data_IF_490694756410
#
_entry.id   IF_490694756410
#
_cell.length_a   1.000
_cell.length_b   1.000
_cell.length_c   1.000
_cell.angle_alpha   90.00
_cell.angle_beta   90.00
_cell.angle_gamma   90.00
#
_symmetry.space_group_name_H-M   'P 1'
#
loop_
_entity.id
_entity.type
_entity.pdbx_description
1 polymer ?
#
# COMPACT_ATOMS: atom_id res chain seq x y z
N UNK A 1 -20.85 8.71 -11.49
CA UNK A 1 -19.92 8.03 -10.40
C UNK A 1 -20.61 8.09 -9.41
N UNK A 2 -21.07 6.42 -9.17
CA UNK A 2 -21.32 6.10 -7.20
C UNK A 2 -20.19 7.01 -6.60
N UNK A 3 -20.90 7.07 -5.30
CA UNK A 3 -19.91 7.27 -3.73
C UNK A 3 -18.39 6.72 -3.37
N UNK A 4 -17.48 7.00 -3.07
CA UNK A 4 -16.48 6.49 -2.99
C UNK A 4 -16.78 6.08 -1.47
N UNK A 5 -16.49 4.70 -1.35
CA UNK A 5 -16.04 4.00 -0.46
C UNK A 5 -14.85 3.32 0.12
N UNK A 6 -14.60 3.25 1.16
CA UNK A 6 -12.85 2.66 1.90
C UNK A 6 -12.91 2.04 1.58
N UNK A 7 -12.11 0.61 0.48
CA UNK A 7 -11.93 -0.51 0.41
C UNK A 7 -10.24 -0.76 0.69
N UNK A 8 -10.77 -2.21 0.73
CA UNK A 8 -8.98 -2.85 0.70
C UNK A 8 -8.32 -3.27 -0.63
N UNK A 9 -6.81 -3.39 -0.52
CA UNK A 9 -6.44 -3.64 -2.06
C UNK A 9 -7.26 -4.97 -2.31
N UNK A 10 -7.25 -5.87 -2.01
CA UNK A 10 -7.91 -7.48 -1.77
C UNK A 10 -9.29 -7.10 -2.93
N UNK A 11 -10.37 -6.50 -2.04
CA UNK A 11 -11.31 -6.28 -2.91
C UNK A 11 -11.04 -5.43 -4.16
N UNK A 12 -10.25 -4.67 -4.28
CA UNK A 12 -9.69 -4.09 -6.12
C UNK A 12 -9.68 -4.80 -6.82
N UNK A 13 -8.13 -5.57 -6.55
CA UNK A 13 -7.84 -6.66 -7.57
C UNK A 13 -9.08 -8.05 -7.85
N UNK A 14 -10.14 -8.27 -7.00
CA UNK A 14 -10.92 -8.87 -7.82
C UNK A 14 -12.04 -8.08 -8.16
N UNK A 15 -11.91 -6.99 -8.22
CA UNK A 15 -13.15 -5.94 -9.32
C UNK A 15 -12.56 -5.63 -10.09
N UNK A 16 -10.83 -5.52 -10.40
CA UNK A 16 -10.49 -4.78 -11.38
C UNK A 16 -10.15 -6.82 -12.37
N UNK A 17 -10.19 -7.54 -12.19
CA UNK A 17 -10.18 -8.91 -13.10
C UNK A 17 -11.84 -9.24 -13.30
N UNK A 18 -12.65 -8.67 -12.35
CA UNK A 18 -14.00 -8.84 -12.79
C UNK A 18 -14.22 -7.90 -14.40
N UNK A 19 -13.88 -6.79 -14.20
CA UNK A 19 -14.01 -6.03 -15.31
C UNK A 19 -12.93 -6.07 -16.45
N UNK A 20 -11.86 -6.64 -16.16
CA UNK A 20 -10.91 -7.30 -17.47
C UNK A 20 -12.03 -8.51 -17.79
N UNK A 21 -12.49 -9.55 -17.07
CA UNK A 21 -13.53 -10.67 -18.05
C UNK A 21 -14.55 -10.13 -18.56
N UNK A 22 -14.94 -9.20 -18.35
CA UNK A 22 -16.07 -8.48 -18.55
C UNK A 22 -15.34 -7.85 -19.94
N UNK A 23 -14.29 -6.95 -20.44
CA UNK A 23 -14.33 -6.56 -21.50
C UNK A 23 -14.09 -7.98 -22.32
N UNK A 24 -12.68 -9.02 -21.85
CA UNK A 24 -12.94 -10.66 -22.44
C UNK A 24 -13.70 -11.46 -23.06
N UNK A 25 -15.03 -11.23 -22.64
CA UNK A 25 -16.53 -11.64 -22.56
C UNK A 25 -17.15 -11.03 -23.37
N UNK A 26 -17.01 -9.42 -23.85
CA UNK A 26 -17.62 -8.55 -24.72
C UNK A 26 -17.37 -8.62 -26.32
N UNK A 27 -16.70 -9.83 -26.88
CA UNK A 27 -15.89 -9.73 -27.96
C UNK A 27 -16.39 -9.60 -29.43
N UNK A 28 -18.17 -9.73 -29.39
CA UNK A 28 -19.30 -9.32 -30.64
C UNK A 28 -19.33 -7.51 -30.47
N UNK A 29 -18.93 -6.74 -29.54
CA UNK A 29 -19.38 -5.56 -28.85
C UNK A 29 -18.35 -4.70 -29.23
N UNK A 30 -17.70 -4.43 -30.77
CA UNK A 30 -16.86 -3.78 -31.26
C UNK A 30 -17.17 -2.31 -31.74
N UNK A 31 -16.49 -1.19 -31.66
CA UNK A 31 -15.28 -1.10 -31.29
C UNK A 31 -15.47 -1.09 -29.61
N UNK A 32 -14.35 -1.60 -29.28
CA UNK A 32 -14.17 -1.79 -27.58
C UNK A 32 -12.91 -0.88 -27.35
N UNK A 33 -13.12 -0.17 -26.03
CA UNK A 33 -11.60 0.63 -25.78
C UNK A 33 -12.07 -0.12 -23.83
N UNK A 34 -10.48 -0.16 -23.42
CA UNK A 34 -9.61 -0.70 -22.22
C UNK A 34 -8.90 0.60 -21.86
N UNK A 35 -9.06 1.47 -20.68
CA UNK A 35 -7.65 2.00 -20.19
C UNK A 35 -7.80 1.80 -18.70
N UNK A 36 -6.72 0.86 -18.72
CA UNK A 36 -6.15 1.29 -17.33
C UNK A 36 -4.97 1.79 -16.39
N UNK A 37 -5.39 1.93 -15.63
CA UNK A 37 -4.14 2.88 -14.74
C UNK A 37 -3.23 2.30 -13.78
N UNK A 38 -2.33 2.22 -13.45
CA UNK A 38 -1.22 1.31 -12.85
C UNK A 38 -0.62 2.19 -11.95
N UNK A 39 -0.45 1.92 -10.25
CA UNK A 39 0.19 3.03 -10.09
C UNK A 39 1.58 2.42 -9.74
N UNK A 40 2.48 1.69 -10.66
CA UNK A 40 3.63 1.07 -10.52
C UNK A 40 4.00 0.22 -11.76
N UNK A 41 5.10 0.01 -12.47
CA UNK A 41 5.53 -1.17 -13.19
C UNK A 41 5.28 -2.51 -13.12
N UNK A 42 5.95 -2.60 -11.84
CA UNK A 42 5.34 -4.39 -11.58
C UNK A 42 4.37 -4.49 -11.16
N UNK A 43 3.16 -3.98 -11.04
CA UNK A 43 2.26 -4.45 -10.70
C UNK A 43 1.48 -4.72 -12.30
N UNK A 44 1.70 -3.82 -13.32
CA UNK A 44 1.80 -4.03 -14.72
C UNK A 44 2.20 -5.59 -15.40
N UNK A 45 3.01 -5.64 -14.80
CA UNK A 45 4.16 -6.90 -15.32
C UNK A 45 3.42 -8.27 -15.12
N UNK A 46 2.85 -8.11 -13.61
CA UNK A 46 2.16 -9.34 -13.24
C UNK A 46 0.97 -9.51 -14.11
N UNK A 47 0.18 -8.66 -14.80
CA UNK A 47 -0.91 -8.25 -15.26
C UNK A 47 -0.64 -8.12 -17.04
N UNK A 48 0.03 -8.38 -17.62
CA UNK A 48 0.57 -8.34 -19.15
C UNK A 48 0.27 -9.19 -19.75
N UNK A 49 -0.40 -10.92 -19.26
CA UNK A 49 -0.82 -11.95 -20.21
C UNK A 49 -2.17 -11.30 -20.38
N UNK A 50 -2.79 -10.60 -19.52
CA UNK A 50 -4.18 -10.43 -19.22
C UNK A 50 -4.59 -8.72 -20.44
N UNK A 51 -3.51 -7.85 -20.67
CA UNK A 51 -3.61 -6.81 -21.14
C UNK A 51 -3.37 -7.44 -22.91
N UNK A 52 -2.67 -8.36 -22.88
CA UNK A 52 -2.02 -8.72 -24.29
C UNK A 52 -3.24 -9.62 -24.71
N UNK A 53 -4.20 -10.41 -24.31
CA UNK A 53 -5.49 -10.97 -24.66
C UNK A 53 -6.41 -9.67 -24.84
N UNK A 54 -6.57 -8.96 -24.38
CA UNK A 54 -7.57 -8.27 -24.55
C UNK A 54 -7.29 -7.54 -25.46
N UNK A 55 -5.98 -7.06 -25.57
CA UNK A 55 -5.41 -5.93 -27.37
C UNK A 55 -5.62 -6.98 -28.05
N UNK A 56 -5.30 -8.21 -28.54
CA UNK A 56 -5.35 -9.46 -28.97
C UNK A 56 -7.14 -9.77 -29.58
N UNK A 57 -7.90 -9.05 -29.24
CA UNK A 57 -9.52 -9.32 -29.63
C UNK A 57 -9.77 -7.99 -30.28
N UNK A 58 -8.39 -7.35 -30.57
CA UNK A 58 -8.87 -5.70 -31.50
C UNK A 58 -9.31 -4.35 -30.96
N UNK A 59 -9.38 -5.07 -29.20
CA UNK A 59 -9.49 -3.97 -28.50
C UNK A 59 -8.93 -2.71 -28.31
N UNK A 60 -9.21 -1.26 -28.47
CA UNK A 60 -8.27 -0.08 -28.29
C UNK A 60 -8.24 -0.32 -26.65
N UNK A 61 -6.64 -0.74 -26.30
CA UNK A 61 -6.07 -0.78 -24.72
C UNK A 61 -4.82 0.35 -24.68
N UNK A 62 -5.27 0.72 -23.35
CA UNK A 62 -4.57 2.01 -23.00
C UNK A 62 -4.09 1.78 -21.58
N UNK A 63 -2.86 1.75 -21.46
CA UNK A 63 -2.16 1.05 -19.67
C UNK A 63 -1.21 2.67 -19.50
N UNK A 64 -1.92 3.05 -18.55
CA UNK A 64 -1.08 4.32 -17.47
C UNK A 64 -0.28 3.94 -16.54
N UNK A 65 0.83 4.35 -16.58
CA UNK A 65 2.50 3.77 -15.80
C UNK A 65 2.64 5.23 -15.14
N UNK A 66 3.12 4.64 -14.12
CA UNK A 66 4.36 5.73 -13.27
C UNK A 66 5.60 5.31 -13.45
N UNK A 67 6.40 5.80 -14.84
CA UNK A 67 7.18 5.26 -15.22
C UNK A 67 8.52 6.30 -15.81
N UNK A 68 9.63 6.64 -15.62
CA UNK A 68 10.29 8.23 -16.58
C UNK A 68 10.12 7.96 -17.61
N UNK A 69 10.50 6.01 -18.32
CA UNK A 69 10.87 5.69 -19.40
C UNK A 69 9.55 4.21 -19.89
N UNK A 70 9.43 4.12 -21.49
CA UNK A 70 8.27 3.69 -22.01
C UNK A 70 8.85 2.13 -21.47
N UNK A 71 8.32 1.67 -20.95
CA UNK A 71 8.20 0.01 -20.96
C UNK A 71 8.14 -0.57 -22.21
N UNK A 72 8.72 -1.52 -22.77
CA UNK A 72 8.75 -2.96 -24.17
C UNK A 72 7.39 -3.45 -23.43
N UNK A 73 6.23 -2.80 -24.24
CA UNK A 73 4.94 -3.58 -23.99
C UNK A 73 4.28 -4.51 -25.73
N UNK A 74 3.43 -5.54 -24.82
CA UNK A 74 3.36 -6.27 -26.33
C UNK A 74 2.11 -5.08 -26.91
N UNK A 75 2.04 -5.79 -28.51
CA UNK A 75 1.74 -4.88 -29.73
C UNK A 75 0.31 -4.95 -29.21
N UNK A 76 -0.32 -4.16 -29.95
CA UNK A 76 -1.84 -3.39 -29.92
C UNK A 76 -2.09 -2.71 -28.30
N UNK A 77 -0.87 -2.31 -27.25
CA UNK A 77 -1.05 -2.28 -26.04
C UNK A 77 -0.43 -0.69 -26.37
N UNK A 78 -1.38 0.64 -25.96
CA UNK A 78 -0.29 1.80 -26.11
C UNK A 78 -0.14 2.42 -24.76
N UNK A 79 0.71 3.50 -24.28
CA UNK A 79 1.16 3.71 -23.08
C UNK A 79 0.81 5.43 -22.83
N UNK A 80 0.84 5.89 -21.79
CA UNK A 80 0.63 6.96 -21.27
C UNK A 80 1.59 7.42 -19.83
N UNK A 81 2.61 7.54 -19.49
CA UNK A 81 3.40 7.80 -18.52
C UNK A 81 3.12 9.36 -17.63
N UNK A 82 3.15 8.83 -16.00
CA UNK A 82 2.93 9.56 -15.35
C UNK A 82 4.00 9.81 -14.73
N UNK A 83 4.08 11.24 -13.83
CA UNK A 83 5.12 11.46 -13.28
C UNK A 83 4.77 11.01 -11.69
N UNK A 84 5.39 10.87 -10.67
CA UNK A 84 5.03 10.39 -9.54
C UNK A 84 4.57 11.53 -8.71
N UNK A 85 4.46 12.68 -8.99
CA UNK A 85 3.61 14.22 -8.60
C UNK A 85 2.26 14.17 -9.16
N UNK A 86 2.01 13.03 -10.25
CA UNK A 86 0.87 13.43 -10.99
C UNK A 86 -0.64 12.63 -9.92
N UNK A 87 -1.97 13.26 -9.96
CA UNK A 87 -2.91 13.60 -9.45
C UNK A 87 -2.95 11.84 -10.14
N UNK A 88 -2.99 11.05 -11.09
CA UNK A 88 -3.32 10.03 -11.57
C UNK A 88 -2.09 9.10 -11.29
N UNK A 89 -1.02 9.31 -10.63
CA UNK A 89 -0.31 8.07 -10.70
C UNK A 89 -0.40 7.54 -9.44
N UNK A 90 -1.40 8.22 -7.97
CA UNK A 90 -2.18 7.27 -7.01
C UNK A 90 -3.05 7.08 -7.30
N UNK A 91 -3.36 6.69 -8.31
CA UNK A 91 -5.14 6.30 -9.16
C UNK A 91 -4.73 4.86 -9.57
N UNK A 92 -5.30 3.77 -8.86
CA UNK A 92 -5.94 2.37 -9.51
C UNK A 92 -7.17 2.93 -9.90
N UNK A 93 -6.75 3.02 -11.47
CA UNK A 93 -8.20 2.44 -12.44
C UNK A 93 -8.28 1.82 -13.37
N UNK A 94 -9.09 0.87 -13.74
CA UNK A 94 -9.69 -0.11 -15.24
C UNK A 94 -11.06 0.31 -15.76
N UNK A 95 -11.36 0.71 -16.52
CA UNK A 95 -12.24 1.38 -17.46
C UNK A 95 -12.72 0.26 -18.99
N UNK A 96 -13.85 -0.14 -18.95
CA UNK A 96 -14.11 -1.02 -20.44
C UNK A 96 -15.49 -0.08 -20.81
N UNK A 97 -15.41 0.28 -21.99
CA UNK A 97 -16.18 0.85 -22.63
C UNK A 97 -16.88 0.18 -24.02
N UNK A 98 -17.72 -0.34 -24.63
CA UNK A 98 -18.24 -0.50 -25.86
C UNK A 98 -19.76 -0.28 -26.06
N UNK A 99 -19.92 -0.18 -27.49
CA UNK A 99 -21.16 0.62 -27.76
C UNK A 99 -22.69 -0.38 -26.97
N UNK A 100 -22.49 -1.10 -26.37
CA UNK A 100 -23.78 -1.60 -25.42
C UNK A 100 -23.51 -1.79 -24.25
N UNK A 101 -22.03 -1.91 -23.75
CA UNK A 101 -21.87 -2.26 -22.09
C UNK A 101 -20.78 -1.39 -21.83
N UNK A 102 -20.67 -1.30 -20.38
CA UNK A 102 -19.46 -0.40 -19.75
C UNK A 102 -19.14 -0.92 -18.33
N UNK A 103 -17.96 -0.85 -17.77
CA UNK A 103 -17.81 -1.16 -16.62
C UNK A 103 -16.35 0.01 -16.33
N UNK A 104 -16.58 0.44 -14.75
CA UNK A 104 -15.09 1.02 -14.68
C UNK A 104 -15.06 0.67 -12.97
N UNK A 105 -13.91 1.05 -12.79
CA UNK A 105 -13.52 0.70 -11.52
C UNK A 105 -12.14 1.86 -11.31
N UNK A 106 -12.86 3.45 -10.18
CA UNK A 106 -11.64 4.57 -9.63
C UNK A 106 -11.16 3.80 -8.96
N UNK A 107 -10.06 4.10 -8.30
CA UNK A 107 -9.21 3.87 -6.63
C UNK A 107 -8.47 4.80 -6.31
N UNK A 108 -8.36 5.28 -5.22
CA UNK A 108 -7.43 6.24 -5.08
C UNK A 108 -6.72 5.85 -3.52
N UNK A 109 -5.45 5.64 -3.86
CA UNK A 109 -4.50 5.23 -2.75
C UNK A 109 -4.65 6.24 -1.27
N UNK A 110 -4.95 6.11 -0.43
CA UNK A 110 -4.94 7.16 0.67
C UNK A 110 -3.69 7.46 1.39
N UNK A 111 -2.95 6.23 0.92
CA UNK A 111 -1.77 6.19 1.68
C UNK A 111 -1.42 5.90 3.07
N UNK A 112 -2.60 5.20 3.47
CA UNK A 112 -3.40 4.63 4.69
C UNK A 112 -3.08 3.40 4.74
N UNK A 113 -2.88 2.43 6.20
CA UNK A 113 -2.95 0.63 6.41
C UNK A 113 -4.27 0.86 6.98
N UNK A 114 -5.24 -0.50 7.10
CA UNK A 114 -5.79 -0.92 8.04
C UNK A 114 -5.31 -1.48 9.46
N UNK A 115 -5.38 -1.19 10.24
CA UNK A 115 -4.46 -1.66 11.51
C UNK A 115 -4.81 -3.24 11.97
N UNK A 116 -5.64 -3.76 11.39
CA UNK A 116 -6.03 -5.62 11.62
C UNK A 116 -5.30 -6.11 10.15
N UNK A 117 -4.61 -5.65 9.69
CA UNK A 117 -3.80 -6.38 8.31
C UNK A 117 -2.79 -6.97 8.80
N UNK A 118 -2.66 -7.87 8.12
CA UNK A 118 -1.40 -9.69 8.26
C UNK A 118 -0.06 -8.93 7.35
N UNK A 119 -0.65 -7.73 6.80
CA UNK A 119 0.84 -7.44 6.09
C UNK A 119 0.90 -6.09 5.22
N UNK A 120 1.48 -5.09 5.78
CA UNK A 120 0.97 -3.85 4.71
C UNK A 120 1.08 -3.79 3.78
N UNK A 121 1.10 -4.32 2.37
CA UNK A 121 0.64 -4.25 1.13
C UNK A 121 -1.03 -4.70 1.16
N UNK A 122 -1.31 -5.67 2.02
CA UNK A 122 -2.80 -6.19 1.99
C UNK A 122 -3.41 -5.00 2.65
N UNK A 123 -3.20 -4.87 3.22
CA UNK A 123 -3.66 -3.52 4.61
C UNK A 123 -3.45 -1.94 3.77
N UNK A 124 -3.40 -1.83 2.55
CA UNK A 124 -3.53 -0.87 2.02
C UNK A 124 -4.86 -0.55 1.97
N UNK A 125 -5.60 0.67 2.47
CA UNK A 125 -6.57 1.52 2.30
C UNK A 125 -6.71 2.40 1.12
N UNK A 126 -7.62 2.73 0.13
CA UNK A 126 -8.54 3.39 -0.90
C UNK A 126 -9.17 3.47 -0.72
N UNK A 127 -9.56 5.01 -1.19
CA UNK A 127 -11.24 5.11 -1.59
C UNK A 127 -11.28 4.59 -2.90
N UNK A 128 -12.42 3.74 -3.11
CA UNK A 128 -12.71 3.01 -4.53
C UNK A 128 -14.26 3.47 -4.94
N UNK A 129 -14.55 3.66 -5.81
CA UNK A 129 -15.95 3.31 -6.74
C UNK A 129 -16.26 2.74 -8.04
N UNK A 130 -16.64 1.90 -8.02
CA UNK A 130 -16.98 1.09 -9.31
C UNK A 130 -18.74 1.00 -10.16
N UNK A 131 -18.35 1.08 -11.11
CA UNK A 131 -19.92 0.78 -11.62
C UNK A 131 -19.92 0.07 -12.87
N UNK A 132 -21.07 -0.91 -13.49
CA UNK A 132 -21.56 -2.02 -14.12
C UNK A 132 -22.34 -1.31 -15.50
N UNK A 133 -22.22 0.32 -16.08
CA UNK A 133 -22.98 1.30 -16.53
C UNK A 133 -22.54 1.35 -17.25
N UNK A 134 -22.60 1.80 -18.14
CA UNK A 134 -22.30 1.94 -19.33
C UNK A 134 -21.86 3.79 -19.53
N UNK A 135 -22.93 4.27 -18.98
CA UNK A 135 -23.23 5.68 -18.66
C UNK A 135 -21.69 5.86 -17.79
N UNK A 136 -21.54 5.35 -17.04
CA UNK A 136 -20.25 5.57 -15.89
C UNK A 136 -19.19 5.44 -16.74
N UNK A 137 -18.86 4.36 -17.24
CA UNK A 137 -17.83 3.86 -18.00
C UNK A 137 -17.81 5.66 -19.07
N UNK A 138 -18.86 5.35 -19.63
CA UNK A 138 -18.40 6.86 -20.63
C UNK A 138 -17.79 7.64 -20.23
N UNK A 139 -18.22 8.27 -19.24
CA UNK A 139 -18.10 9.64 -18.32
C UNK A 139 -16.53 9.13 -17.40
N UNK A 140 -15.97 8.69 -17.14
CA UNK A 140 -14.80 7.97 -16.98
C UNK A 140 -14.02 8.08 -18.06
N UNK A 141 -13.91 7.45 -19.19
CA UNK A 141 -13.20 7.49 -20.36
C UNK A 141 -13.28 9.31 -20.94
N UNK A 142 -13.85 10.13 -20.96
CA UNK A 142 -13.96 11.11 -21.04
C UNK A 142 -12.90 11.77 -20.12
N UNK A 143 -12.86 11.77 -19.08
CA UNK A 143 -12.39 11.84 -17.90
C UNK A 143 -10.74 11.74 -17.91
N UNK A 144 -10.42 10.81 -18.69
CA UNK A 144 -9.43 9.94 -18.79
C UNK A 144 -8.34 9.96 -20.22
N UNK A 145 -9.65 10.61 -21.30
CA UNK A 145 -8.56 11.38 -22.57
C UNK A 145 -9.03 12.46 -22.39
N UNK A 146 -9.55 13.21 -21.63
CA UNK A 146 -8.85 14.84 -20.96
C UNK A 146 -7.73 14.38 -20.51
N UNK A 147 -7.23 13.72 -19.31
CA UNK A 147 -6.11 13.66 -18.75
C UNK A 147 -5.47 13.16 -19.40
N UNK A 148 -5.10 12.26 -20.52
CA UNK A 148 -4.15 11.81 -21.44
C UNK A 148 -3.74 12.60 -22.44
N UNK A 149 -4.67 13.99 -22.37
CA UNK A 149 -4.68 14.94 -23.84
C UNK A 149 -2.45 15.63 -23.52
N UNK A 150 -2.01 15.33 -24.58
CA UNK A 150 -0.48 15.85 -25.15
C UNK A 150 0.24 14.80 -23.94
N UNK A 151 -0.16 13.74 -23.66
CA UNK A 151 0.38 12.47 -22.65
C UNK A 151 0.49 11.57 -23.72
N UNK A 152 -0.15 11.48 -24.47
CA UNK A 152 0.07 9.79 -25.76
C UNK A 152 -0.08 10.23 -27.22
N UNK A 153 0.40 9.44 -27.68
CA UNK A 153 0.24 9.76 -29.30
C UNK A 153 -1.24 10.55 -30.08
N UNK A 154 -1.36 10.86 -31.05
CA UNK A 154 -2.35 11.60 -31.15
C UNK A 154 -3.12 10.27 -31.94
N UNK A 155 -2.87 9.29 -32.80
CA UNK A 155 -3.58 8.24 -33.14
C UNK A 155 -4.18 7.30 -32.17
N UNK A 156 -3.30 7.16 -30.82
CA UNK A 156 -4.40 6.84 -29.44
C UNK A 156 -5.84 7.61 -29.02
N UNK A 157 -5.50 9.04 -29.16
CA UNK A 157 -6.43 9.92 -28.70
C UNK A 157 -7.65 9.75 -30.04
N UNK A 158 -7.58 9.67 -31.00
CA UNK A 158 -8.22 9.55 -32.46
C UNK A 158 -9.03 8.22 -32.42
N UNK A 159 -8.42 6.62 -31.76
CA UNK A 159 -9.49 6.00 -31.75
C UNK A 159 -9.91 5.88 -30.42
N UNK A 160 -9.60 6.48 -29.34
CA UNK A 160 -10.62 6.38 -28.40
C UNK A 160 -11.80 7.25 -28.63
N UNK A 161 -11.98 8.47 -29.48
CA UNK A 161 -12.48 9.31 -29.67
C UNK A 161 -13.51 8.45 -31.08
N UNK A 162 -13.00 7.26 -31.67
CA UNK A 162 -14.02 6.37 -32.35
C UNK A 162 -14.74 5.99 -31.87
N UNK A 163 -14.21 4.96 -30.45
CA UNK A 163 -15.58 4.29 -29.84
C UNK A 163 -15.84 5.23 -28.82
N UNK A 164 -16.20 6.72 -28.71
CA UNK A 164 -16.95 7.48 -28.05
C UNK A 164 -18.29 7.96 -28.74
N UNK A 165 -17.95 8.03 -30.13
CA UNK A 165 -18.70 8.08 -31.02
C UNK A 165 -19.23 7.18 -31.40
N UNK A 166 -18.93 5.99 -31.33
CA UNK A 166 -20.13 4.51 -31.67
C UNK A 166 -20.69 4.41 -30.78
N UNK A 167 -20.29 4.22 -29.33
CA UNK A 167 -20.88 4.66 -27.81
C UNK A 167 -22.23 5.58 -28.28
N UNK A 168 -22.06 6.77 -28.76
CA UNK A 168 -23.25 7.60 -28.56
C UNK A 168 -24.12 7.21 -30.09
N UNK A 169 -23.60 6.79 -30.83
CA UNK A 169 -24.67 6.48 -31.94
C UNK A 169 -25.40 4.83 -31.55
N UNK A 170 -25.25 4.74 -30.82
CA UNK A 170 -25.53 3.06 -30.42
C UNK A 170 -26.91 3.01 -28.94
N UNK A 171 -27.98 2.70 -29.66
CA UNK A 171 -28.94 2.61 -28.54
C UNK A 171 -28.66 1.92 -27.10
N UNK A 172 -29.14 2.74 -25.72
CA UNK A 172 -28.65 2.34 -24.82
C UNK A 172 -29.85 1.72 -24.13
N UNK A 173 -30.02 0.15 -23.99
CA UNK A 173 -31.10 -0.98 -23.66
C UNK A 173 -31.61 -1.25 -22.66
N UNK A 174 -30.68 -0.17 -21.54
CA UNK A 174 -31.11 -0.53 -20.04
C UNK A 174 -30.90 -1.82 -19.15
N UNK A 175 -30.10 -2.77 -19.53
CA UNK A 175 -29.80 -3.60 -19.38
C UNK A 175 -28.73 -3.59 -18.18
N UNK A 176 -28.13 -2.45 -18.30
CA UNK A 176 -27.15 -2.82 -16.97
C UNK A 176 -27.68 -2.47 -15.44
N UNK A 177 -28.72 -1.92 -15.04
CA UNK A 177 -29.23 -1.34 -13.99
C UNK A 177 -29.51 -2.74 -13.21
N UNK A 178 -30.06 -4.22 -13.98
CA UNK A 178 -29.62 -5.16 -13.39
C UNK A 178 -28.61 -5.99 -13.05
N UNK A 179 -27.66 -5.92 -13.96
CA UNK A 179 -26.08 -5.95 -13.73
C UNK A 179 -25.48 -5.40 -12.60
N UNK A 180 -25.75 -4.15 -12.40
CA UNK A 180 -25.30 -2.92 -11.38
C UNK A 180 -26.07 -3.64 -9.82
N UNK A 181 -26.69 -3.67 -9.84
CA UNK A 181 -27.65 -4.20 -8.74
C UNK A 181 -26.67 -5.79 -8.53
N UNK A 182 -26.69 -6.42 -9.20
CA UNK A 182 -26.37 -7.87 -8.98
C UNK A 182 -25.23 -7.63 -8.44
N UNK A 183 -23.86 -6.98 -9.36
CA UNK A 183 -22.96 -6.84 -8.82
C UNK A 183 -22.23 -6.26 -7.59
N UNK A 184 -23.15 -5.07 -7.56
CA UNK A 184 -23.43 -4.44 -5.92
C UNK A 184 -23.67 -5.46 -4.91
N UNK A 185 -24.70 -6.00 -4.78
CA UNK A 185 -24.43 -7.15 -3.97
C UNK A 185 -23.87 -8.15 -3.34
N UNK A 186 -22.91 -8.50 -5.05
CA UNK A 186 -21.81 -9.89 -4.67
C UNK A 186 -20.43 -8.90 -4.00
N UNK A 187 -20.63 -7.51 -4.66
CA UNK A 187 -19.11 -6.62 -3.63
C UNK A 187 -19.64 -6.45 -2.91
N UNK A 188 -20.57 -6.25 -2.09
CA UNK A 188 -21.09 -5.84 -0.28
C UNK A 188 -21.01 -7.37 -0.15
N UNK A 189 -21.46 -8.08 -0.39
CA UNK A 189 -21.06 -9.86 0.42
C UNK A 189 -19.37 -9.89 0.32
N UNK A 190 -18.66 -9.81 -0.59
CA UNK A 190 -17.07 -10.35 -0.86
C UNK A 190 -16.41 -8.93 0.18
N UNK A 191 -16.91 -7.71 0.05
CA UNK A 191 -16.32 -7.31 1.42
C UNK A 191 -16.84 -7.26 2.79
N UNK A 192 -17.70 -7.55 3.11
CA UNK A 192 -17.87 -8.28 4.29
C UNK A 192 -17.43 -9.85 4.58
N UNK A 193 -16.88 -10.83 3.58
CA UNK A 193 -16.07 -11.80 3.83
C UNK A 193 -14.62 -11.38 4.00
N UNK A 194 -14.47 -10.68 3.77
CA UNK A 194 -12.85 -10.17 3.37
C UNK A 194 -12.25 -9.47 4.71
N UNK A 195 -13.48 -9.05 4.85
CA UNK A 195 -13.24 -7.78 6.70
C UNK A 195 -13.39 -8.92 7.66
N UNK A 196 -14.04 -10.06 7.57
CA UNK A 196 -14.33 -11.41 8.19
C UNK A 196 -13.03 -12.19 8.86
N UNK A 197 -12.37 -12.32 7.31
CA UNK A 197 -11.04 -12.78 7.01
C UNK A 197 -9.68 -12.23 7.43
N UNK A 198 -10.23 -10.92 7.52
CA UNK A 198 -8.38 -10.10 7.80
C UNK A 198 -9.06 -10.37 9.46
N UNK A 199 -10.02 -10.20 10.00
CA UNK A 199 -10.13 -9.99 11.52
C UNK A 199 -9.65 -11.74 11.72
N UNK A 200 -9.88 -12.82 11.21
CA UNK A 200 -9.80 -13.90 11.75
C UNK A 200 -7.75 -14.14 11.74
N UNK A 201 -7.11 -13.22 10.39
CA UNK A 201 -6.06 -13.41 10.03
C UNK A 201 -5.18 -12.67 11.32
N UNK A 202 -5.52 -11.56 11.52
CA UNK A 202 -5.24 -10.57 12.74
C UNK A 202 -5.61 -11.93 14.10
N UNK A 203 -6.52 -12.31 14.11
CA UNK A 203 -6.52 -13.43 15.63
C UNK A 203 -5.24 -14.22 15.60
N UNK A 204 -4.78 -14.73 14.66
CA UNK A 204 -4.09 -15.74 14.47
C UNK A 204 -2.63 -15.26 14.73
N UNK A 205 -1.85 -13.89 13.82
CA UNK A 205 -0.90 -13.33 14.30
C UNK A 205 -1.25 -12.40 15.56
N UNK A 206 -2.17 -12.41 16.54
CA UNK A 206 -1.79 -12.14 17.70
C UNK A 206 -1.48 -13.41 18.64
N UNK A 207 -1.94 -14.13 18.32
CA UNK A 207 -1.66 -15.51 18.87
C UNK A 207 -0.17 -16.34 18.38
N UNK A 208 0.21 -15.58 17.96
CA UNK A 208 1.53 -16.29 17.77
C UNK A 208 2.97 -15.59 17.91
N UNK A 209 2.86 -16.76 19.48
CA UNK A 209 4.37 -17.03 20.34
C UNK A 209 5.50 -16.38 19.63
N UNK A 210 5.45 -16.86 18.99
CA UNK A 210 7.29 -16.96 17.95
C UNK A 210 7.63 -15.74 17.44
N UNK A 211 6.98 -15.05 16.76
CA UNK A 211 6.51 -13.72 16.56
C UNK A 211 6.85 -12.37 17.59
N UNK A 212 7.05 -13.27 18.94
CA UNK A 212 7.22 -12.38 20.29
C UNK A 212 8.92 -12.57 20.56
N UNK A 213 10.06 -11.02 21.02
CA UNK A 213 10.62 -11.54 22.00
C UNK A 213 9.62 -11.38 23.35
N UNK A 214 10.47 -12.76 24.25
CA UNK A 214 9.93 -12.93 25.63
C UNK A 214 9.94 -11.98 26.64
N UNK A 215 11.39 -10.98 25.96
CA UNK A 215 11.64 -10.36 27.21
C UNK A 215 10.73 -8.97 26.60
N UNK A 216 10.77 -8.29 25.84
CA UNK A 216 10.53 -7.10 25.43
C UNK A 216 9.12 -7.07 25.23
N UNK A 217 8.50 -8.09 24.82
CA UNK A 217 7.45 -8.37 23.77
C UNK A 217 7.37 -7.74 22.38
N UNK A 218 8.48 -7.15 21.81
CA UNK A 218 8.62 -6.33 20.80
C UNK A 218 8.12 -7.76 19.25
N UNK A 219 7.90 -7.21 18.59
CA UNK A 219 7.85 -8.02 17.68
C UNK A 219 9.52 -8.67 16.80
N UNK A 220 9.56 -10.01 16.31
CA UNK A 220 11.15 -10.63 15.88
C UNK A 220 10.99 -9.67 14.17
N UNK A 221 12.46 -10.15 13.89
CA UNK A 221 12.79 -9.42 12.44
C UNK A 221 11.96 -10.55 11.47
N UNK A 222 11.54 -12.33 11.76
CA UNK A 222 10.73 -12.69 11.24
C UNK A 222 9.82 -12.12 10.81
N UNK A 223 8.73 -11.65 11.84
CA UNK A 223 7.24 -10.97 11.71
C UNK A 223 7.79 -9.80 10.57
N UNK A 224 8.91 -8.84 10.62
CA UNK A 224 9.08 -7.79 9.72
C UNK A 224 9.07 -8.13 8.50
N UNK A 225 10.15 -8.90 8.06
CA UNK A 225 10.18 -9.87 6.89
C UNK A 225 8.85 -10.18 6.04
N UNK A 226 8.28 -11.09 7.06
CA UNK A 226 6.38 -11.45 6.65
C UNK A 226 5.82 -10.09 6.56
N UNK A 227 5.71 -9.23 7.43
CA UNK A 227 4.64 -8.23 8.04
C UNK A 227 5.08 -6.95 6.59
N UNK A 228 6.09 -7.26 6.08
CA UNK A 228 6.64 -6.01 4.49
C UNK A 228 6.80 -7.09 3.22
N UNK A 229 6.25 -8.40 3.39
CA UNK A 229 6.29 -9.02 2.16
C UNK A 229 5.38 -8.41 1.34
N UNK A 230 5.67 -8.79 0.14
CA UNK A 230 4.70 -8.56 -1.29
C UNK A 230 4.70 -6.93 -1.26
N UNK A 231 5.25 -5.86 -0.60
CA UNK A 231 5.36 -4.82 -1.25
C UNK A 231 5.94 -4.02 -1.81
N UNK A 232 5.74 -3.13 -2.73
CA UNK A 232 6.26 -2.60 -3.83
C UNK A 232 7.20 -1.26 -3.60
N UNK A 233 7.82 -1.03 -3.90
CA UNK A 233 9.09 0.29 -3.64
C UNK A 233 7.73 1.69 -4.41
N UNK A 234 7.41 2.88 -3.10
CA UNK A 234 6.80 3.94 -4.43
C UNK A 234 5.59 3.72 -4.54
N UNK A 235 4.90 3.08 -2.72
CA UNK A 235 3.35 3.10 -2.83
C UNK A 235 3.00 3.51 -1.22
N UNK A 236 3.86 3.01 -0.31
CA UNK A 236 3.48 3.33 1.37
C UNK A 236 4.36 3.98 1.92
N UNK A 237 4.49 5.21 1.86
CA UNK A 237 5.51 5.50 2.76
C UNK A 237 5.55 5.19 4.28
N UNK A 238 6.62 5.19 4.51
CA UNK A 238 6.98 4.35 5.60
C UNK A 238 8.22 5.07 6.90
N UNK A 239 7.41 5.39 7.73
CA UNK A 239 8.67 5.73 8.52
C UNK A 239 9.43 5.13 9.57
N UNK A 240 10.59 5.09 9.80
CA UNK A 240 11.71 4.23 10.47
C UNK A 240 11.95 5.18 11.77
N UNK A 241 12.15 3.99 12.88
CA UNK A 241 13.25 4.57 14.11
C UNK A 241 14.01 3.87 14.60
N UNK A 242 15.49 4.07 14.65
CA UNK A 242 16.21 3.43 14.82
C UNK A 242 16.70 3.24 16.36
N UNK A 243 16.71 3.08 17.18
CA UNK A 243 16.92 2.87 18.20
C UNK A 243 18.06 1.66 18.75
N UNK A 244 18.47 2.24 19.51
CA UNK A 244 20.07 2.01 20.68
C UNK A 244 20.07 2.68 21.72
N UNK A 245 20.03 1.02 22.33
CA UNK A 245 20.12 1.32 24.66
C UNK A 245 21.45 0.00 24.39
N UNK A 246 22.63 0.91 24.46
CA UNK A 246 23.80 0.05 24.65
C UNK A 246 24.22 -0.41 25.69
N UNK A 247 23.66 0.13 26.98
CA UNK A 247 24.19 -0.28 28.24
C UNK A 247 22.92 -1.97 28.45
N UNK A 248 22.65 -2.06 27.67
CA UNK A 248 21.77 -3.98 27.28
C UNK A 248 22.86 -4.67 27.49
N UNK A 249 23.27 -4.16 26.28
CA UNK A 249 24.99 -5.47 25.48
C UNK A 249 25.97 -5.44 26.76
N UNK A 250 26.14 -5.06 28.04
CA UNK A 250 27.21 -5.40 28.99
C UNK A 250 26.28 -5.68 30.44
N UNK A 251 24.83 -5.63 29.97
CA UNK A 251 24.08 -5.75 31.33
C UNK A 251 24.03 -6.85 32.32
N UNK A 252 24.35 -8.35 31.10
CA UNK A 252 24.17 -9.41 32.09
C UNK A 252 25.23 -9.93 32.39
N UNK A 253 26.44 -9.20 32.00
CA UNK A 253 28.12 -9.56 32.55
C UNK A 253 28.00 -8.53 33.79
N UNK A 254 27.38 -7.14 33.94
CA UNK A 254 28.01 -6.59 35.39
C UNK A 254 27.05 -6.81 36.11
N UNK A 255 25.44 -7.16 35.73
CA UNK A 255 24.55 -7.02 37.04
C UNK A 255 23.62 -8.03 36.99
N UNK A 256 23.57 -9.02 35.81
CA UNK A 256 23.27 -10.76 35.99
C UNK A 256 21.90 -10.81 35.26
N UNK A 257 21.52 -11.71 34.62
CA UNK A 257 20.52 -11.61 34.20
C UNK A 257 18.88 -11.37 34.38
N UNK A 258 18.91 -11.59 35.72
CA UNK A 258 17.54 -10.79 36.14
C UNK A 258 17.37 -9.07 36.14
N UNK A 259 18.91 -8.40 36.02
CA UNK A 259 18.99 -6.95 36.04
C UNK A 259 18.60 -6.35 34.21
N UNK A 260 19.07 -7.88 33.22
CA UNK A 260 18.87 -7.35 32.22
C UNK A 260 17.58 -7.33 31.73
N UNK A 261 16.74 -8.91 31.97
CA UNK A 261 15.90 -8.89 31.64
C UNK A 261 14.30 -8.48 32.58
N UNK A 262 14.94 -7.43 33.32
CA UNK A 262 13.87 -6.50 34.00
C UNK A 262 14.00 -4.94 33.00
N UNK A 263 15.34 -4.47 32.80
CA UNK A 263 15.60 -3.75 31.67
C UNK A 263 14.60 -3.84 30.24
N UNK A 264 14.96 -5.02 29.75
CA UNK A 264 14.12 -5.24 28.45
C UNK A 264 12.89 -5.57 28.54
N UNK A 265 12.36 -5.32 29.75
CA UNK A 265 10.53 -5.61 30.08
C UNK A 265 10.18 -3.93 30.31
N UNK A 266 11.11 -3.31 30.66
CA UNK A 266 10.72 -1.79 30.89
C UNK A 266 11.17 -1.13 29.43
N UNK A 267 12.05 -1.13 29.02
CA UNK A 267 11.95 -1.20 27.21
C UNK A 267 10.64 -1.33 26.54
N UNK A 268 10.50 -2.50 26.68
CA UNK A 268 9.17 -3.28 25.94
C UNK A 268 7.80 -2.11 26.00
N UNK A 269 7.63 -2.45 27.50
CA UNK A 269 6.81 -1.44 28.27
C UNK A 269 6.52 -0.09 27.29
N UNK A 270 7.85 0.29 27.79
CA UNK A 270 7.79 2.06 27.45
C UNK A 270 7.40 2.09 25.53
N UNK A 271 8.27 1.07 24.78
CA UNK A 271 7.68 1.43 23.24
C UNK A 271 6.21 1.16 22.76
N UNK A 272 5.97 0.42 23.61
CA UNK A 272 4.24 -0.04 23.76
C UNK A 272 3.39 1.28 23.70
N UNK A 273 3.62 1.95 25.21
CA UNK A 273 2.85 3.07 25.43
C UNK A 273 3.13 4.78 24.17
N UNK A 274 4.36 4.73 23.46
CA UNK A 274 4.87 5.45 22.62
C UNK A 274 4.21 5.17 21.17
N UNK A 275 3.88 4.05 21.13
CA UNK A 275 3.32 3.49 19.41
C UNK A 275 1.90 4.14 19.21
N UNK A 276 1.55 5.15 18.70
CA UNK A 276 0.50 5.93 18.64
C UNK A 276 -0.70 5.41 17.92
N UNK A 277 -0.55 4.74 17.47
CA UNK A 277 -1.57 3.41 16.49
C UNK A 277 -1.17 2.17 16.49
N UNK A 278 -2.82 1.51 16.57
CA UNK A 278 -2.75 -0.09 16.61
C UNK A 278 -1.45 -0.78 14.95
N UNK A 279 -1.20 0.28 14.04
CA UNK A 279 -0.59 -0.28 13.23
C UNK A 279 0.91 -0.15 12.96
N UNK A 280 0.77 0.76 14.31
CA UNK A 280 2.92 1.12 14.09
C UNK A 280 3.53 -0.68 14.73
N UNK A 281 4.78 -0.64 14.87
CA UNK A 281 5.15 -1.58 15.25
C UNK A 281 6.76 -1.54 15.80
N UNK A 282 6.93 -2.00 17.34
CA UNK A 282 8.46 -2.26 17.23
C UNK A 282 9.03 -3.58 17.06
N UNK A 283 10.23 -3.95 16.67
CA UNK A 283 11.07 -4.56 15.76
C UNK A 283 12.21 -4.67 16.84
N UNK A 284 12.35 -6.21 17.55
CA UNK A 284 14.01 -5.98 18.31
C UNK A 284 15.01 -6.64 17.39
N UNK A 285 15.77 -6.04 17.01
CA UNK A 285 16.65 -6.50 15.95
C UNK A 285 17.80 -7.26 16.24
N UNK A 286 18.01 -6.49 17.73
CA UNK A 286 18.94 -7.12 18.41
C UNK A 286 19.52 -7.42 19.92
N UNK A 287 20.36 -7.26 20.42
CA UNK A 287 20.16 -7.06 22.01
C UNK A 287 19.95 -5.69 22.69
N UNK A 288 20.27 -4.82 22.15
CA UNK A 288 19.86 -3.49 22.82
C UNK A 288 19.38 -2.68 21.59
N UNK A 289 19.35 -3.33 20.30
CA UNK A 289 18.82 -2.50 18.93
C UNK A 289 17.20 -2.96 18.48
N UNK A 290 16.53 -1.68 18.42
CA UNK A 290 15.11 -1.51 18.62
C UNK A 290 14.76 -1.17 17.14
N UNK A 291 13.48 -1.11 16.25
CA UNK A 291 13.68 -0.20 14.78
C UNK A 291 11.52 0.14 15.21
N UNK A 292 11.27 0.86 15.09
CA UNK A 292 9.94 1.49 15.40
C UNK A 292 9.23 1.79 13.97
N UNK A 293 8.55 1.09 13.93
CA UNK A 293 8.27 1.68 12.24
C UNK A 293 6.47 1.85 12.05
N UNK A 294 6.41 3.32 11.89
CA UNK A 294 5.36 3.84 11.48
C UNK A 294 4.68 4.24 10.21
N UNK A 295 3.63 3.03 9.65
CA UNK A 295 2.69 2.96 8.45
C UNK A 295 2.67 4.42 8.27
N UNK A 296 2.29 5.28 6.94
CA UNK A 296 1.88 6.95 6.64
C UNK A 296 1.87 7.70 6.92
N UNK A 297 3.24 7.76 7.48
CA UNK A 297 3.98 8.73 8.65
C UNK A 297 5.36 9.65 7.98
N UNK A 298 5.21 10.65 8.21
CA UNK A 298 6.52 11.93 7.72
C UNK A 298 7.55 12.17 8.30
N UNK A 299 8.57 12.63 8.14
CA UNK A 299 9.06 12.86 9.08
C UNK A 299 9.41 13.94 10.01
N UNK A 300 7.95 14.82 10.22
CA UNK A 300 8.16 15.96 10.82
C UNK A 300 7.23 14.84 12.51
N UNK A 301 6.71 13.69 12.21
CA UNK A 301 6.15 13.20 13.31
C UNK A 301 7.17 12.26 14.50
N UNK A 302 8.30 12.03 13.31
CA UNK A 302 9.56 10.93 14.20
C UNK A 302 10.11 11.32 15.33
N UNK A 303 10.39 12.96 15.21
CA UNK A 303 11.21 13.70 16.14
C UNK A 303 10.43 13.66 17.59
N UNK A 304 8.90 13.92 17.43
CA UNK A 304 8.11 13.92 18.86
C UNK A 304 7.80 12.60 19.00
N UNK A 305 8.10 10.90 18.53
CA UNK A 305 7.94 9.95 18.73
C UNK A 305 9.55 9.86 19.69
N UNK A 306 10.51 9.81 18.57
CA UNK A 306 12.11 10.03 19.45
C UNK A 306 12.23 10.51 20.70
N UNK A 307 11.43 11.82 21.22
CA UNK A 307 11.43 12.75 22.21
C UNK A 307 10.96 11.38 23.18
N UNK A 308 9.70 11.22 23.07
CA UNK A 308 8.97 10.80 24.23
C UNK A 308 9.74 9.02 24.19
N UNK A 309 10.25 8.67 23.05
CA UNK A 309 11.00 7.06 23.89
C UNK A 309 12.24 7.52 24.72
N UNK A 310 12.69 8.75 24.43
CA UNK A 310 14.07 9.27 25.38
C UNK A 310 13.45 9.54 26.82
N UNK A 311 12.26 10.17 26.65
CA UNK A 311 12.38 10.62 28.27
C UNK A 311 11.41 9.20 28.56
N UNK A 312 10.78 8.23 28.06
CA UNK A 312 10.41 6.99 29.26
C UNK A 312 12.03 6.19 29.25
N UNK A 313 12.88 6.09 28.65
CA UNK A 313 14.36 5.54 28.87
C UNK A 313 14.67 6.02 29.85
N UNK A 314 14.93 7.19 30.24
CA UNK A 314 15.01 7.82 31.20
C UNK A 314 14.66 7.78 32.58
N UNK A 315 13.45 7.27 32.35
CA UNK A 315 12.69 7.27 33.78
C UNK A 315 12.65 5.54 34.42
N UNK A 316 13.80 4.78 33.52
CA UNK A 316 14.13 3.77 34.00
C UNK A 316 14.88 3.65 35.49
N UNK A 317 15.67 4.89 34.99
CA UNK A 317 16.53 4.97 36.25
C UNK A 317 16.15 4.76 37.68
N UNK A 318 14.87 5.26 38.00
CA UNK A 318 13.86 5.30 39.37
C UNK A 318 13.81 3.41 39.39
N UNK A 319 13.30 2.66 38.27
CA UNK A 319 12.89 1.38 38.64
C UNK A 319 14.08 -0.15 38.33
N UNK A 320 13.73 -0.78 39.20
CA UNK A 320 14.97 -2.02 39.18
C UNK A 320 15.29 -2.66 37.56
N UNK A 321 16.49 -2.24 37.71
CA UNK A 321 17.76 -2.35 37.81
C UNK A 321 18.53 -1.13 38.28
N UNK A 322 17.80 0.05 38.58
CA UNK A 322 18.51 1.16 38.60
C UNK A 322 19.09 1.71 38.33
N UNK A 323 19.85 1.62 36.83
CA UNK A 323 20.18 1.79 35.49
C UNK A 323 20.14 3.04 35.14
N UNK A 324 20.82 3.74 34.73
CA UNK A 324 20.01 5.00 33.36
C UNK A 324 20.49 4.39 32.69
N UNK A 325 19.15 4.51 31.38
CA UNK A 325 19.23 4.11 30.01
C UNK A 325 19.28 4.88 28.80
N UNK A 326 20.12 5.15 28.04
CA UNK A 326 20.44 5.91 27.39
C UNK A 326 19.81 5.55 25.80
N UNK A 327 19.28 6.34 25.10
CA UNK A 327 18.79 5.80 23.74
C UNK A 327 19.79 6.51 22.69
N UNK A 328 20.39 6.32 21.63
CA UNK A 328 21.18 6.52 20.76
C UNK A 328 19.84 6.38 19.19
N UNK A 329 19.77 7.37 18.45
CA UNK A 329 18.18 7.14 17.53
C UNK A 329 18.96 7.61 15.97
N UNK A 330 18.54 7.23 15.14
CA UNK A 330 18.14 7.25 13.98
C UNK A 330 16.76 7.47 12.98
N UNK A 331 16.56 8.53 12.45
CA UNK A 331 14.72 8.44 11.82
C UNK A 331 15.38 8.22 10.22
N UNK A 332 14.22 7.71 9.53
CA UNK A 332 14.23 7.50 7.71
C UNK A 332 12.59 7.55 8.04
N UNK A 333 12.34 8.34 6.25
CA UNK A 333 11.27 8.59 5.41
C UNK A 333 11.13 7.77 4.40
N UNK A 334 10.64 6.78 4.16
CA UNK A 334 11.02 5.43 3.31
C UNK A 334 9.92 5.43 2.25
N UNK A 335 9.60 5.17 0.80
CA UNK A 335 8.92 4.43 -0.28
C UNK A 335 9.70 3.11 -0.96
N UNK A 336 11.11 2.98 -0.50
CA UNK A 336 11.57 1.93 -1.12
C UNK A 336 11.48 0.83 -0.11
N UNK A 337 11.29 -0.52 -1.00
CA UNK A 337 11.42 -1.83 -0.22
C UNK A 337 12.40 -2.58 -1.00
N UNK A 338 13.46 -3.44 -0.69
CA UNK A 338 13.14 -3.59 1.41
C UNK A 338 13.36 -2.19 1.73
N UNK A 339 13.17 -2.36 3.13
CA UNK A 339 13.53 -1.36 4.33
C UNK A 339 14.99 -0.99 4.09
N UNK A 340 15.15 0.53 4.27
CA UNK A 340 16.72 0.76 4.90
C UNK A 340 16.83 0.28 5.98
N UNK A 341 16.78 -0.64 6.86
CA UNK A 341 16.90 -0.90 7.90
C UNK A 341 18.21 -0.96 8.50
N UNK A 342 19.59 -1.22 7.68
CA UNK A 342 21.04 -1.64 8.14
C UNK A 342 21.22 0.17 8.16
N UNK A 343 20.87 0.57 7.55
CA UNK A 343 21.38 2.39 7.06
C UNK A 343 21.03 3.30 8.53
N UNK A 344 19.50 3.12 8.82
CA UNK A 344 19.02 3.42 9.89
C UNK A 344 19.76 2.95 10.95
N UNK A 345 20.00 1.82 11.10
CA UNK A 345 20.47 1.02 12.61
C UNK A 345 21.84 1.14 12.49
N UNK A 346 22.77 1.76 11.44
CA UNK A 346 24.25 1.63 11.39
C UNK A 346 24.20 3.72 11.86
N UNK A 347 22.95 4.52 11.06
CA UNK A 347 23.37 5.58 11.74
C UNK A 347 22.81 6.16 13.00
N UNK A 348 22.10 4.99 14.04
CA UNK A 348 21.35 5.42 15.15
C UNK A 348 23.21 4.68 15.91
N UNK A 349 23.53 3.95 15.55
CA UNK A 349 25.05 3.33 16.26
C UNK A 349 25.99 4.37 16.39
N UNK A 350 26.07 5.58 15.46
CA UNK A 350 27.00 6.49 15.51
C UNK A 350 26.37 8.17 16.18
N UNK A 351 25.00 7.90 16.13
CA UNK A 351 24.48 9.48 16.86
C UNK A 351 24.73 9.62 17.96
N UNK A 352 24.64 10.63 18.08
CA UNK A 352 24.80 11.00 19.65
C UNK A 352 23.35 11.15 20.58
N UNK A 353 23.29 11.01 21.52
CA UNK A 353 21.65 10.88 22.34
C UNK A 353 20.64 11.91 21.93
N UNK A 354 21.78 13.36 21.77
CA UNK A 354 20.40 14.06 21.80
C UNK A 354 20.53 14.81 20.15
N UNK A 355 20.67 14.09 19.54
CA UNK A 355 20.98 14.66 17.62
C UNK A 355 20.03 13.24 17.24
N UNK A 356 19.10 13.51 16.16
CA UNK A 356 18.11 12.59 15.73
C UNK A 356 18.41 13.05 14.09
N UNK A 357 19.74 12.12 13.67
CA UNK A 357 19.92 12.21 11.78
C UNK A 357 18.45 11.72 11.67
N UNK A 358 17.68 12.07 10.38
CA UNK A 358 16.86 12.03 9.50
C UNK A 358 17.48 11.77 7.85
N UNK A 359 17.88 10.42 7.75
CA UNK A 359 18.31 10.28 6.35
C UNK A 359 17.15 10.60 5.54
N UNK A 360 17.16 10.73 4.35
CA UNK A 360 16.89 10.80 2.93
C UNK A 360 16.55 9.55 2.30
#
# INVERSE_FOLDING_TARGET
>A
MPERVSVSKRLLVALSHAIERFALAGADDQPTLVIAMFQRLSYFEREVEMYRRIAGQGTVTVVGLVEDLPPALPPGIDHVLLDETDPLAREWSVTVLSPRSGACLVALDTETVFEDSPTLEAGRRFEGSWSFRREDAYHEVLRLRRAMAGRTATSTLDRIDEVLRAVVASPHDGGDSRLEASMRFVTDQMERALRGEARNDRQLDDAREDDRDRATGARTPAFLHRWTAGGTSGTLPMGLLGLRVPEIESMRRSLGMRAEYAALEAIGQSLRQVLPQRADRAIRIGAGDFLLLFPARHAADLARYHDQVQGHLRRCETRYPFVPLHGTAAAAVTRNRPLPVDEVMSAARYSAPQHLPILA
#
